data_IF_659528128213
#
_entry.id   IF_659528128213
#
_cell.length_a   1.000
_cell.length_b   1.000
_cell.length_c   1.000
_cell.angle_alpha   90.00
_cell.angle_beta   90.00
_cell.angle_gamma   90.00
#
_symmetry.space_group_name_H-M   'P 1'
#
loop_
_entity.id
_entity.type
_entity.pdbx_description
1 polymer ?
#
# COMPACT_ATOMS: atom_id res chain seq x y z
N UNK A 1 -34.72 39.83 17.05
CA UNK A 1 -33.62 39.08 17.90
C UNK A 1 -33.44 37.49 19.09
N UNK A 2 -33.22 36.70 17.17
CA UNK A 2 -33.41 35.32 18.00
C UNK A 2 -32.19 34.17 17.34
N UNK A 3 -31.98 33.78 18.70
CA UNK A 3 -30.47 33.24 18.88
C UNK A 3 -30.51 31.68 17.78
N UNK A 4 -29.72 31.92 16.96
CA UNK A 4 -29.23 30.74 16.27
C UNK A 4 -28.74 29.30 17.29
N UNK A 5 -29.35 28.09 17.00
CA UNK A 5 -28.64 27.19 18.19
C UNK A 5 -27.52 26.70 17.15
N UNK A 6 -26.49 26.38 17.96
CA UNK A 6 -24.96 25.73 17.79
C UNK A 6 -25.36 24.24 16.96
N UNK A 7 -25.23 23.87 16.63
CA UNK A 7 -25.02 22.71 16.24
C UNK A 7 -25.33 21.75 15.30
N UNK A 8 -25.46 22.91 13.73
CA UNK A 8 -25.23 22.20 12.75
C UNK A 8 -23.56 21.58 12.30
N UNK A 9 -23.27 20.43 12.39
CA UNK A 9 -21.75 19.63 12.18
C UNK A 9 -22.05 19.98 10.70
N UNK A 10 -20.98 20.65 10.11
CA UNK A 10 -20.99 20.98 8.62
C UNK A 10 -20.69 19.69 7.91
N UNK A 11 -21.85 19.02 7.45
CA UNK A 11 -21.64 17.54 6.60
C UNK A 11 -19.97 17.35 6.11
N UNK A 12 -19.40 16.34 6.85
CA UNK A 12 -17.74 15.84 6.61
C UNK A 12 -18.22 15.47 4.92
N UNK A 13 -17.15 15.71 4.44
CA UNK A 13 -16.95 15.80 2.66
C UNK A 13 -17.50 14.23 2.75
N UNK A 14 -17.87 13.49 1.61
CA UNK A 14 -17.71 11.93 1.41
C UNK A 14 -16.91 11.40 1.62
N UNK A 15 -16.43 10.38 2.02
CA UNK A 15 -15.04 9.56 1.98
C UNK A 15 -14.09 10.21 2.65
N UNK A 16 -14.55 11.57 3.42
CA UNK A 16 -13.18 11.92 4.22
C UNK A 16 -12.81 11.16 5.29
N UNK A 17 -12.76 10.13 5.77
CA UNK A 17 -12.29 9.80 6.65
C UNK A 17 -11.43 8.02 5.70
N UNK A 18 -12.42 7.38 4.78
CA UNK A 18 -11.34 6.69 3.70
C UNK A 18 -10.06 7.37 3.12
N UNK A 19 -10.04 8.29 2.64
CA UNK A 19 -9.18 9.41 2.66
C UNK A 19 -7.81 9.57 3.52
N UNK A 20 -7.73 9.31 4.46
CA UNK A 20 -6.74 9.48 5.59
C UNK A 20 -6.13 7.87 5.83
N UNK A 21 -6.63 6.96 4.92
CA UNK A 21 -6.21 5.54 4.85
C UNK A 21 -5.70 5.44 3.16
N UNK A 22 -6.49 5.44 2.76
CA UNK A 22 -6.68 4.93 1.02
C UNK A 22 -6.69 6.32 0.48
N UNK A 23 -6.22 6.68 -1.19
CA UNK A 23 -6.69 7.38 -1.68
C UNK A 23 -7.90 6.78 -3.11
N UNK A 24 -7.76 5.38 -2.94
CA UNK A 24 -8.78 4.85 -3.62
C UNK A 24 -8.15 3.40 -3.44
N UNK A 25 -9.44 2.62 -3.95
CA UNK A 25 -8.90 1.19 -4.43
C UNK A 25 -8.84 1.29 -5.99
N UNK A 26 -7.99 0.24 -7.08
CA UNK A 26 -8.29 0.00 -8.52
C UNK A 26 -8.44 -1.71 -8.62
N UNK A 27 -9.10 -2.09 -9.48
CA UNK A 27 -9.01 -3.39 -10.28
C UNK A 27 -9.09 -3.00 -11.72
N UNK A 28 -7.16 -4.09 -11.62
CA UNK A 28 -7.02 -3.81 -12.74
C UNK A 28 -6.71 -5.46 -13.21
N UNK A 29 -7.58 -5.76 -14.58
CA UNK A 29 -7.80 -6.70 -15.52
C UNK A 29 -7.17 -7.33 -17.02
N UNK A 30 -6.58 -8.26 -17.41
CA UNK A 30 -6.09 -8.06 -18.47
C UNK A 30 -7.37 -8.52 -19.66
N UNK A 31 -7.30 -7.58 -20.59
CA UNK A 31 -7.79 -7.69 -21.45
C UNK A 31 -6.75 -7.99 -22.83
N UNK A 32 -7.70 -8.61 -23.37
CA UNK A 32 -7.10 -9.59 -24.84
C UNK A 32 -6.68 -8.35 -26.24
N UNK A 33 -7.20 -7.31 -26.40
CA UNK A 33 -7.22 -6.36 -26.98
C UNK A 33 -6.09 -5.20 -26.28
N UNK A 34 -6.19 -4.70 -25.19
CA UNK A 34 -5.56 -3.91 -24.64
C UNK A 34 -4.42 -3.91 -24.06
N UNK A 35 -4.33 -5.32 -23.66
CA UNK A 35 -3.68 -5.43 -22.60
C UNK A 35 -3.50 -5.12 -20.87
N UNK A 36 -3.21 -5.07 -20.25
CA UNK A 36 -3.40 -4.58 -18.77
C UNK A 36 -4.29 -3.37 -18.89
N UNK A 37 -5.76 -3.52 -18.37
CA UNK A 37 -6.27 -2.62 -18.05
C UNK A 37 -7.08 -2.27 -16.86
N UNK A 38 -7.49 -1.09 -16.46
CA UNK A 38 -8.50 0.11 -15.54
C UNK A 38 -9.39 -0.64 -15.60
N UNK A 39 -10.12 -1.73 -14.90
CA UNK A 39 -11.77 -1.84 -14.31
C UNK A 39 -12.48 -1.36 -14.05
N UNK A 40 -11.51 -0.83 -12.80
CA UNK A 40 -13.00 -0.27 -11.99
C UNK A 40 -11.55 0.66 -10.83
N UNK A 41 -12.41 1.29 -10.44
CA UNK A 41 -11.93 2.81 -9.46
C UNK A 41 -12.74 3.19 -8.42
N UNK A 42 -12.29 2.98 -7.31
CA UNK A 42 -13.30 3.42 -5.72
C UNK A 42 -12.93 4.13 -4.67
N UNK A 43 -12.85 5.38 -4.66
CA UNK A 43 -14.33 5.98 -4.81
C UNK A 43 -14.79 6.28 -6.32
N UNK A 44 -15.57 6.13 -6.69
CA UNK A 44 -16.25 6.39 -8.16
C UNK A 44 -15.67 8.40 -8.51
N UNK A 45 -15.84 8.91 -7.62
CA UNK A 45 -15.53 10.22 -7.64
C UNK A 45 -14.57 10.40 -7.57
N UNK A 46 -12.95 9.87 -7.21
CA UNK A 46 -11.88 9.92 -7.35
C UNK A 46 -11.22 9.75 -9.00
N UNK A 47 -10.58 10.85 -9.07
CA UNK A 47 -9.92 10.95 -10.38
C UNK A 47 -8.36 10.70 -10.48
N UNK A 48 -7.97 9.91 -11.09
CA UNK A 48 -6.58 9.51 -11.46
C UNK A 48 -6.08 10.16 -12.64
N UNK A 49 -5.14 10.80 -12.85
CA UNK A 49 -4.58 11.27 -14.17
C UNK A 49 -4.16 10.10 -15.19
N UNK A 50 -4.35 9.81 -16.55
CA UNK A 50 -3.82 8.94 -17.52
C UNK A 50 -2.65 8.35 -17.47
N UNK A 51 -1.69 9.24 -17.32
CA UNK A 51 -0.53 8.56 -16.41
C UNK A 51 -0.51 7.75 -15.22
N UNK A 52 -0.98 8.27 -14.67
CA UNK A 52 -1.39 7.01 -13.41
C UNK A 52 -2.15 6.01 -13.31
N UNK A 53 -3.34 6.16 -14.35
CA UNK A 53 -3.66 4.77 -14.49
C UNK A 53 -2.62 4.06 -15.67
N UNK A 54 -2.23 4.41 -16.41
CA UNK A 54 -1.68 3.77 -17.18
C UNK A 54 0.19 3.18 -16.27
N UNK A 55 0.42 3.97 -15.42
CA UNK A 55 1.32 3.33 -14.59
C UNK A 55 0.48 2.54 -13.50
N UNK A 56 0.14 2.32 -12.74
CA UNK A 56 -1.19 1.47 -11.84
C UNK A 56 -1.18 0.51 -12.73
N UNK A 57 -1.94 0.22 -14.34
CA UNK A 57 -2.10 -0.90 -14.62
C UNK A 57 -1.02 -1.54 -14.95
N UNK A 58 0.37 -1.27 -15.65
CA UNK A 58 1.17 -2.07 -15.85
C UNK A 58 2.52 -2.59 -14.63
N UNK A 59 2.28 -1.43 -13.50
CA UNK A 59 2.81 -2.31 -12.08
C UNK A 59 1.92 -3.00 -11.15
N UNK A 60 0.60 -3.14 -11.55
CA UNK A 60 -0.24 -4.11 -11.27
C UNK A 60 -0.09 -5.48 -11.45
N UNK A 61 0.79 -5.85 -12.36
CA UNK A 61 0.79 -7.23 -13.21
C UNK A 61 2.85 -7.98 -12.67
N UNK A 62 3.03 -9.19 -12.40
CA UNK A 62 4.11 -9.73 -12.99
C UNK A 62 4.52 -9.18 -14.78
N UNK A 63 6.00 -9.08 -14.50
CA UNK A 63 6.38 -8.79 -15.95
C UNK A 63 6.58 -9.97 -16.77
N UNK A 64 7.09 -11.15 -16.19
CA UNK A 64 6.40 -12.18 -16.75
C UNK A 64 5.62 -13.38 -16.22
N UNK A 65 4.91 -13.76 -16.94
CA UNK A 65 3.29 -14.79 -16.50
C UNK A 65 4.55 -16.21 -16.38
N UNK A 66 5.88 -16.35 -16.02
CA UNK A 66 6.35 -17.88 -16.04
C UNK A 66 6.10 -17.88 -14.60
N UNK A 67 5.59 -18.95 -13.82
CA UNK A 67 5.51 -18.97 -12.65
C UNK A 67 4.97 -18.61 -11.57
N UNK A 68 4.10 -17.07 -12.02
CA UNK A 68 2.79 -16.89 -11.66
C UNK A 68 1.88 -17.79 -10.94
N UNK A 69 1.31 -18.80 -10.84
CA UNK A 69 0.20 -19.50 -10.64
C UNK A 69 0.03 -19.11 -9.04
N UNK A 70 -1.12 -18.53 -9.08
CA UNK A 70 -1.85 -18.55 -8.15
C UNK A 70 -1.97 -16.92 -7.62
N UNK A 71 -1.50 -16.42 -6.46
CA UNK A 71 -1.95 -15.88 -5.46
C UNK A 71 -0.71 -14.84 -5.41
N UNK A 72 -0.52 -13.65 -5.62
CA UNK A 72 0.87 -12.52 -5.60
C UNK A 72 0.30 -11.67 -4.96
N UNK A 73 1.26 -11.49 -3.65
CA UNK A 73 1.45 -9.70 -3.26
C UNK A 73 2.76 -9.14 -3.50
N UNK A 74 2.37 -7.88 -3.68
CA UNK A 74 3.49 -7.31 -3.87
C UNK A 74 3.26 -5.85 -4.01
N UNK A 75 4.21 -4.65 -3.86
CA UNK A 75 3.79 -3.12 -3.86
C UNK A 75 4.91 -2.94 -4.78
N UNK A 76 4.58 -1.16 -5.26
CA UNK A 76 5.05 -0.45 -5.98
C UNK A 76 4.64 0.99 -5.70
N UNK A 77 5.62 1.73 -5.97
CA UNK A 77 5.37 3.28 -5.96
C UNK A 77 5.90 4.03 -7.12
N UNK A 78 4.51 5.28 -7.53
CA UNK A 78 4.32 5.91 -8.48
C UNK A 78 4.57 7.28 -8.42
N UNK A 79 4.90 8.33 -9.36
CA UNK A 79 5.21 9.63 -9.06
C UNK A 79 3.85 10.39 -9.02
N UNK A 80 3.29 11.10 -7.87
CA UNK A 80 1.95 11.71 -8.46
C UNK A 80 2.28 12.92 -9.41
N UNK A 81 1.30 13.04 -10.20
CA UNK A 81 1.61 14.06 -11.70
C UNK A 81 0.71 15.22 -11.03
N UNK A 82 1.33 16.20 -10.95
CA UNK A 82 1.06 17.34 -10.45
C UNK A 82 -0.03 18.44 -11.24
N UNK A 83 -1.02 18.45 -10.14
CA UNK A 83 -2.82 18.86 -10.41
C UNK A 83 -3.69 18.61 -9.07
N UNK A 84 -3.50 17.33 -9.10
CA UNK A 84 -4.06 16.75 -7.83
C UNK A 84 -3.54 17.31 -6.38
N UNK A 85 -3.62 18.43 -5.58
CA UNK A 85 -2.87 18.72 -4.20
C UNK A 85 -4.01 17.90 -3.34
N UNK A 86 -3.82 17.30 -2.59
CA UNK A 86 -4.43 16.26 -1.71
C UNK A 86 -5.47 17.92 -0.74
N UNK A 87 -6.45 17.85 -0.69
CA UNK A 87 -7.30 19.15 -0.17
C UNK A 87 -7.10 18.74 1.71
N UNK A 88 -6.67 17.69 2.01
CA UNK A 88 -5.75 17.24 3.60
C UNK A 88 -4.66 17.83 4.16
N UNK A 89 -3.95 18.83 3.25
CA UNK A 89 -2.38 19.03 3.80
C UNK A 89 -2.09 19.56 5.00
N UNK A 90 -3.48 20.00 6.07
CA UNK A 90 -3.55 20.56 7.44
C UNK A 90 -3.57 19.00 8.32
N UNK A 91 -4.41 18.14 7.94
CA UNK A 91 -4.11 16.56 8.76
C UNK A 91 -2.91 15.78 8.31
N UNK A 92 -2.75 15.97 6.92
CA UNK A 92 -0.89 15.45 7.07
C UNK A 92 0.03 15.96 7.48
N UNK A 93 -0.04 17.36 8.01
CA UNK A 93 1.10 18.26 9.07
C UNK A 93 0.72 17.41 10.57
N UNK A 94 -0.71 17.64 10.87
CA UNK A 94 -0.90 16.96 12.46
C UNK A 94 -0.33 15.59 12.15
N UNK A 95 -0.78 14.48 11.36
CA UNK A 95 -0.30 12.94 11.44
C UNK A 95 1.74 12.75 11.00
N UNK A 96 1.95 13.63 10.79
CA UNK A 96 3.19 13.75 9.70
C UNK A 96 4.50 14.32 11.54
N UNK A 97 3.76 15.62 12.20
CA UNK A 97 4.47 15.87 13.27
C UNK A 97 4.56 14.88 14.16
N UNK A 98 3.80 13.81 14.71
CA UNK A 98 3.99 12.55 15.46
C UNK A 98 4.68 11.52 14.86
N UNK A 99 4.63 11.18 13.44
CA UNK A 99 4.69 10.16 12.89
C UNK A 99 6.32 9.95 12.82
N UNK A 100 7.10 8.26 12.83
CA UNK A 100 8.55 8.81 12.31
C UNK A 100 8.73 8.97 10.92
N UNK A 101 9.82 9.48 10.79
CA UNK A 101 9.93 10.71 9.72
C UNK A 101 9.63 9.64 8.00
N UNK A 102 9.99 7.95 8.45
CA UNK A 102 9.89 6.82 7.29
C UNK A 102 8.70 6.39 7.09
N UNK A 103 7.56 6.72 7.82
CA UNK A 103 6.14 6.58 7.87
C UNK A 103 5.55 7.82 7.96
N UNK A 104 5.96 8.74 7.38
CA UNK A 104 4.83 10.11 7.10
C UNK A 104 4.75 9.63 5.90
N UNK A 105 3.33 10.60 5.87
CA UNK A 105 2.84 10.19 4.59
C UNK A 105 3.39 11.10 3.71
N UNK A 106 3.67 10.01 2.42
CA UNK A 106 4.06 10.64 1.16
C UNK A 106 3.90 11.83 0.29
N UNK A 107 4.13 12.88 0.52
CA UNK A 107 3.82 14.31 -0.44
C UNK A 107 3.47 14.00 -2.06
N UNK A 108 4.78 13.12 -2.77
CA UNK A 108 4.83 13.04 -4.21
C UNK A 108 4.78 11.98 -4.79
N UNK A 109 4.45 11.03 -4.19
CA UNK A 109 4.11 9.59 -4.79
C UNK A 109 3.13 8.94 -4.18
N UNK A 110 2.23 7.85 -4.80
CA UNK A 110 1.93 7.06 -4.11
C UNK A 110 2.36 5.57 -4.15
N UNK A 111 1.81 4.90 -3.10
CA UNK A 111 2.35 3.43 -2.95
C UNK A 111 0.93 2.48 -3.55
N UNK A 112 1.03 1.33 -4.21
CA UNK A 112 0.66 0.52 -4.60
C UNK A 112 0.53 -0.49 -4.37
N UNK A 113 -0.10 -1.18 -3.37
CA UNK A 113 -0.49 -2.41 -2.71
C UNK A 113 -1.13 -3.41 -3.91
N UNK A 114 -0.73 -4.37 -3.91
CA UNK A 114 -1.05 -5.45 -4.85
C UNK A 114 -1.39 -6.82 -4.89
N UNK A 115 -2.86 -6.98 -4.45
CA UNK A 115 -3.20 -8.13 -4.70
C UNK A 115 -2.93 -8.55 -6.16
N UNK A 116 -2.29 -9.94 -6.84
CA UNK A 116 -2.48 -10.12 -8.14
C UNK A 116 -2.65 -12.02 -8.11
N UNK A 117 -3.74 -12.42 -8.60
CA UNK A 117 -4.08 -13.70 -9.10
C UNK A 117 -4.20 -14.01 -10.62
N UNK A 118 -3.50 -15.23 -10.75
CA UNK A 118 -3.57 -15.89 -11.91
C UNK A 118 -3.97 -17.28 -11.40
N UNK A 119 -5.19 -17.85 -11.78
CA UNK A 119 -5.56 -18.66 -12.19
C UNK A 119 -5.67 -19.53 -13.27
N UNK A 120 -5.69 -21.32 -13.74
CA UNK A 120 -5.98 -21.34 -14.72
C UNK A 120 -7.62 -21.45 -15.09
N UNK A 121 -8.35 -20.85 -16.20
CA UNK A 121 -9.62 -20.60 -16.49
C UNK A 121 -9.76 -21.58 -18.24
N UNK A 122 -10.03 -22.30 -18.19
CA UNK A 122 -10.80 -22.74 -19.46
C UNK A 122 -11.88 -22.06 -20.09
N UNK A 123 -12.91 -21.38 -19.75
CA UNK A 123 -14.22 -20.66 -19.89
C UNK A 123 -13.49 -19.36 -20.63
N UNK A 124 -11.77 -18.61 -20.27
CA UNK A 124 -11.45 -17.73 -20.85
C UNK A 124 -10.41 -17.88 -21.79
N UNK A 125 -10.59 -17.14 -23.10
CA UNK A 125 -9.68 -17.68 -24.52
C UNK A 125 -8.27 -17.69 -23.97
N UNK A 126 -7.77 -17.25 -22.80
CA UNK A 126 -5.95 -17.25 -22.88
C UNK A 126 -5.84 -18.28 -22.08
N UNK A 127 -6.89 -19.24 -21.43
CA UNK A 127 -6.78 -20.32 -20.46
C UNK A 127 -6.49 -19.97 -19.03
N UNK A 128 -6.29 -18.77 -18.46
CA UNK A 128 -5.93 -18.24 -17.57
C UNK A 128 -6.48 -17.00 -17.15
N UNK A 129 -7.34 -16.64 -16.07
CA UNK A 129 -7.88 -15.81 -15.33
C UNK A 129 -7.34 -14.83 -14.52
N UNK A 130 -6.83 -13.54 -15.13
CA UNK A 130 -6.24 -12.58 -14.40
C UNK A 130 -6.52 -11.10 -14.22
N UNK A 131 -6.40 -11.10 -12.88
CA UNK A 131 -6.68 -9.81 -12.47
C UNK A 131 -6.09 -9.19 -10.84
N UNK A 132 -6.16 -7.97 -10.80
CA UNK A 132 -5.47 -7.24 -9.90
C UNK A 132 -6.27 -6.61 -9.21
N UNK A 133 -6.28 -6.60 -7.32
CA UNK A 133 -6.67 -5.51 -6.91
C UNK A 133 -5.80 -4.71 -6.17
N UNK A 134 -5.99 -3.17 -6.26
CA UNK A 134 -5.03 -2.70 -5.85
C UNK A 134 -5.66 -1.57 -4.81
N UNK A 135 -4.63 -1.12 -3.40
CA UNK A 135 -4.72 -0.19 -3.00
C UNK A 135 -3.65 0.85 -3.07
N UNK A 136 -4.06 1.87 -3.08
CA UNK A 136 -3.39 3.09 -3.76
C UNK A 136 -3.79 4.02 -2.17
N UNK A 137 -2.24 4.49 -1.46
CA UNK A 137 -2.06 5.23 -0.42
C UNK A 137 -0.66 5.88 -0.21
N UNK A 138 -1.09 7.02 0.87
CA UNK A 138 -0.02 8.02 0.87
C UNK A 138 1.22 7.58 2.29
N UNK A 139 0.29 6.42 2.92
CA UNK A 139 0.75 6.29 4.20
C UNK A 139 1.94 4.83 3.24
N UNK A 140 3.05 4.53 4.34
CA UNK A 140 3.58 3.27 3.95
C UNK A 140 3.65 2.04 4.43
N UNK A 141 2.31 1.83 5.08
CA UNK A 141 1.90 0.67 6.07
C UNK A 141 1.84 -0.67 4.99
N UNK A 142 3.00 -0.70 4.81
CA UNK A 142 3.29 -2.50 3.95
C UNK A 142 2.15 -3.92 4.49
N UNK A 143 2.50 -3.82 5.84
CA UNK A 143 1.81 -4.94 6.39
C UNK A 143 0.21 -4.75 6.17
N UNK A 144 -0.01 -3.45 7.11
CA UNK A 144 -1.35 -3.42 7.20
C UNK A 144 -2.33 -3.96 6.07
N UNK A 145 -1.72 -2.98 4.50
CA UNK A 145 -2.64 -3.19 3.80
C UNK A 145 -2.60 -4.69 2.64
N UNK A 146 -1.22 -5.26 2.82
CA UNK A 146 -0.94 -7.21 2.76
C UNK A 146 -2.25 -7.20 3.39
N UNK A 147 -2.40 -7.32 4.67
CA UNK A 147 -3.49 -7.81 5.66
C UNK A 147 -4.53 -7.75 4.94
N UNK A 148 -4.86 -6.52 4.96
CA UNK A 148 -5.92 -6.05 4.56
C UNK A 148 -6.58 -6.57 3.27
N UNK A 149 -5.61 -6.82 1.86
CA UNK A 149 -6.21 -6.92 0.83
C UNK A 149 -5.92 -8.91 0.87
N UNK A 150 -5.35 -9.37 1.51
CA UNK A 150 -5.66 -11.09 2.28
C UNK A 150 -6.62 -11.42 2.57
N UNK A 151 -7.59 -10.20 3.27
CA UNK A 151 -9.13 -10.51 3.42
C UNK A 151 -9.60 -10.05 2.43
N UNK A 152 -10.05 -9.30 1.72
CA UNK A 152 -10.87 -8.78 0.56
C UNK A 152 -10.22 -9.47 -0.37
N UNK A 153 -9.44 -9.52 -0.85
CA UNK A 153 -9.14 -10.20 -2.43
C UNK A 153 -9.80 -11.14 -2.54
N UNK A 154 -9.73 -12.54 -1.88
CA UNK A 154 -10.53 -14.01 -1.90
C UNK A 154 -11.78 -13.19 -1.98
N UNK A 155 -12.84 -12.48 -1.23
CA UNK A 155 -14.20 -12.59 -1.36
C UNK A 155 -14.65 -11.52 -2.34
N UNK A 156 -13.38 -10.21 -3.01
CA UNK A 156 -13.84 -9.66 -4.31
C UNK A 156 -13.74 -10.60 -5.26
N UNK A 157 -13.12 -11.70 -5.17
CA UNK A 157 -12.65 -12.32 -6.45
C UNK A 157 -14.04 -13.35 -6.61
N UNK A 158 -14.70 -13.93 -5.65
CA UNK A 158 -15.73 -14.67 -5.76
C UNK A 158 -17.23 -13.87 -5.78
N UNK A 159 -17.10 -13.02 -5.52
CA UNK A 159 -18.34 -11.68 -5.37
C UNK A 159 -17.66 -10.42 -5.44
N UNK A 160 -17.76 -10.16 -7.20
CA UNK A 160 -17.13 -8.33 -7.08
C UNK A 160 -18.33 -7.55 -7.06
N UNK A 161 -19.12 -8.04 -6.91
CA UNK A 161 -20.64 -6.85 -6.13
C UNK A 161 -21.13 -7.66 -5.40
N UNK A 162 -21.41 -6.70 -4.16
CA UNK A 162 -21.23 -6.00 -3.66
C UNK A 162 -19.99 -5.43 -2.57
N UNK A 163 -18.91 -6.23 -2.93
CA UNK A 163 -17.86 -6.05 -1.67
C UNK A 163 -17.26 -4.88 -1.83
N UNK A 164 -16.45 -4.10 -2.93
CA UNK A 164 -15.94 -3.48 -2.98
C UNK A 164 -16.32 -1.92 -2.40
N UNK A 165 -18.08 -1.71 -2.92
CA UNK A 165 -18.80 -0.90 -1.98
C UNK A 165 -18.50 -1.04 -0.27
N UNK A 166 -19.04 -1.89 -0.02
CA UNK A 166 -19.35 -2.27 1.98
C UNK A 166 -17.70 -2.53 2.32
N UNK A 167 -16.78 -2.80 1.40
CA UNK A 167 -15.32 -2.88 2.48
C UNK A 167 -14.95 -1.23 2.24
N UNK A 168 -15.14 -0.11 1.04
CA UNK A 168 -15.00 1.20 1.83
C UNK A 168 -15.83 1.60 2.10
N UNK A 169 -16.76 1.57 2.48
CA UNK A 169 -17.97 2.18 3.57
C UNK A 169 -17.55 1.55 4.67
N UNK A 170 -16.88 0.88 4.88
CA UNK A 170 -16.97 -0.29 6.55
C UNK A 170 -14.92 0.85 7.09
N UNK A 171 -14.42 1.16 5.88
CA UNK A 171 -12.77 1.98 5.91
C UNK A 171 -13.23 3.07 6.15
N UNK A 172 -14.36 3.57 5.64
CA UNK A 172 -14.91 5.42 6.15
C UNK A 172 -15.50 5.72 7.45
N UNK A 173 -15.93 4.48 8.15
CA UNK A 173 -15.99 4.49 9.44
C UNK A 173 -14.92 4.08 10.69
N UNK A 174 -13.67 4.11 9.69
CA UNK A 174 -12.36 3.60 10.28
C UNK A 174 -11.84 5.01 11.14
N UNK A 175 -11.47 4.62 12.78
CA UNK A 175 -10.72 6.38 12.80
C UNK A 175 -9.84 6.33 12.32
N UNK A 176 -9.22 7.74 12.13
CA UNK A 176 -7.76 8.39 11.42
C UNK A 176 -6.71 7.74 12.36
N UNK A 177 -5.87 7.16 11.15
CA UNK A 177 -4.54 7.00 11.89
C UNK A 177 -3.74 7.93 12.40
N UNK A 178 -3.89 7.74 13.84
CA UNK A 178 -2.62 9.04 15.07
C UNK A 178 -1.62 8.52 15.23
N UNK A 179 -0.57 8.91 15.51
CA UNK A 179 0.22 8.29 15.71
C UNK A 179 0.42 7.93 17.09
N UNK A 180 0.75 6.74 17.67
CA UNK A 180 0.98 6.36 19.31
C UNK A 180 -0.12 6.01 19.90
N UNK A 181 -1.17 5.73 18.41
CA UNK A 181 -2.82 5.01 18.92
C UNK A 181 -2.66 3.66 18.49
N UNK A 182 -3.30 2.96 19.55
CA UNK A 182 -3.77 1.19 18.88
C UNK A 182 -5.38 1.41 18.54
N UNK A 183 -5.18 1.04 17.22
CA UNK A 183 -6.92 1.05 16.55
C UNK A 183 -7.75 0.04 15.97
N UNK A 184 -8.73 -0.24 16.56
CA UNK A 184 -9.60 -1.38 16.23
C UNK A 184 -10.26 -0.89 15.00
N UNK A 185 -10.06 -1.62 13.66
CA UNK A 185 -10.08 -1.55 12.30
C UNK A 185 -11.00 -2.78 11.73
N UNK A 186 -12.50 -2.60 12.05
CA UNK A 186 -13.63 -3.64 11.45
C UNK A 186 -13.33 -3.90 10.23
N UNK A 187 -13.47 -4.52 9.16
CA UNK A 187 -13.52 -4.81 7.74
C UNK A 187 -13.99 -6.19 7.94
N UNK A 188 -14.82 -6.43 6.64
CA UNK A 188 -14.65 -7.94 6.60
C UNK A 188 -15.43 -8.70 7.40
N UNK A 189 -16.25 -8.43 8.48
CA UNK A 189 -16.05 -9.12 9.63
C UNK A 189 -15.28 -9.81 10.91
N UNK A 190 -13.96 -8.77 10.51
CA UNK A 190 -12.98 -9.70 11.30
C UNK A 190 -12.81 -7.87 11.68
N UNK A 191 -11.93 -7.83 13.32
CA UNK A 191 -11.88 -6.40 13.69
C UNK A 191 -9.98 -6.64 13.23
N UNK A 192 -9.28 -5.88 12.87
CA UNK A 192 -7.49 -5.98 12.45
C UNK A 192 -7.46 -5.01 14.08
N UNK A 193 -6.57 -5.26 14.93
CA UNK A 193 -5.89 -4.26 16.23
C UNK A 193 -4.57 -3.98 15.64
N UNK A 194 -4.20 -2.73 15.49
CA UNK A 194 -3.25 -2.48 14.96
C UNK A 194 -2.48 -0.80 15.70
N UNK A 195 -1.19 -0.68 16.31
CA UNK A 195 -0.63 0.35 16.54
C UNK A 195 -0.06 1.20 15.44
N UNK A 196 -0.46 2.69 15.30
CA UNK A 196 -0.18 3.60 14.58
C UNK A 196 1.57 4.19 15.49
N UNK A 197 3.12 3.37 14.25
CA UNK A 197 4.04 4.25 15.32
C UNK A 197 3.97 5.61 15.01
N UNK A 198 4.97 5.85 16.38
CA UNK A 198 4.80 7.26 16.80
C UNK A 198 6.29 7.60 16.98
N UNK A 199 6.70 8.96 16.79
CA UNK A 199 8.62 9.40 17.44
C UNK A 199 8.64 9.06 18.62
N UNK A 200 7.81 9.02 19.44
CA UNK A 200 8.22 8.81 21.08
C UNK A 200 7.85 7.21 21.44
N UNK A 201 7.78 6.01 20.35
CA UNK A 201 7.60 5.36 20.70
C UNK A 201 8.99 4.45 21.06
N UNK A 202 9.35 3.56 22.41
CA UNK A 202 10.45 3.09 22.50
C UNK A 202 10.36 1.74 21.07
N UNK A 203 11.51 0.90 21.01
CA UNK A 203 11.20 0.29 20.36
C UNK A 203 11.12 -1.10 21.25
N UNK A 204 10.15 -1.65 21.69
CA UNK A 204 9.55 -2.10 22.64
C UNK A 204 9.39 -3.63 21.98
N UNK A 205 10.49 -4.19 22.81
CA UNK A 205 10.00 -5.64 22.26
C UNK A 205 9.02 -7.13 22.38
N UNK A 206 7.94 -6.19 23.19
CA UNK A 206 6.95 -6.84 23.99
C UNK A 206 5.46 -6.81 22.73
N UNK A 207 4.66 -7.24 22.35
CA UNK A 207 3.30 -7.26 21.28
C UNK A 207 2.56 -6.36 22.09
N UNK A 208 1.87 -5.77 21.15
CA UNK A 208 0.98 -4.72 21.46
C UNK A 208 -0.01 -5.09 22.64
N UNK A 209 0.07 -4.46 23.58
CA UNK A 209 -0.86 -5.19 24.86
C UNK A 209 -2.32 -4.81 24.19
N UNK A 210 -3.45 -6.09 24.28
CA UNK A 210 -4.31 -6.02 23.48
C UNK A 210 -5.46 -4.79 24.75
N UNK A 211 -5.77 -3.66 23.70
CA UNK A 211 -6.64 -2.75 24.58
C UNK A 211 -8.02 -3.44 25.41
N UNK A 212 -7.58 -3.30 26.84
CA UNK A 212 -8.71 -3.55 27.77
C UNK A 212 -9.96 -3.15 27.72
N UNK A 213 -10.85 -3.90 25.81
CA UNK A 213 -12.26 -3.18 26.10
C UNK A 213 -12.68 -5.04 26.41
N UNK A 214 -13.26 -5.17 27.19
CA UNK A 214 -13.73 -6.51 27.33
C UNK A 214 -15.13 -6.61 26.10
N UNK A 215 -14.99 -7.74 25.40
CA UNK A 215 -16.19 -8.31 24.68
C UNK A 215 -16.14 -7.85 23.15
N UNK A 216 -14.95 -7.95 22.80
CA UNK A 216 -14.93 -7.67 21.06
C UNK A 216 -15.37 -9.36 20.38
N UNK A 217 -16.43 -9.84 20.70
CA UNK A 217 -16.59 -11.11 19.60
C UNK A 217 -17.20 -11.10 18.15
N UNK A 218 -16.04 -11.73 17.11
CA UNK A 218 -14.83 -12.32 17.16
C UNK A 218 -13.79 -11.61 17.76
N UNK A 219 -12.86 -12.09 18.40
CA UNK A 219 -11.71 -11.99 18.94
C UNK A 219 -10.78 -10.99 17.73
N UNK A 220 -10.35 -9.95 17.84
CA UNK A 220 -9.32 -9.55 16.81
C UNK A 220 -8.47 -9.58 16.12
N UNK A 221 -7.91 -9.86 14.93
CA UNK A 221 -6.64 -10.41 14.84
C UNK A 221 -5.61 -9.29 14.65
N UNK A 222 -4.59 -9.22 15.64
CA UNK A 222 -3.42 -8.21 16.01
C UNK A 222 -2.38 -8.65 15.46
N UNK A 223 -2.24 -6.96 14.53
CA UNK A 223 -0.94 -7.18 13.80
C UNK A 223 -0.04 -6.71 14.73
N UNK A 224 1.07 -7.22 14.46
CA UNK A 224 2.37 -6.50 15.47
C UNK A 224 3.13 -5.47 15.03
N UNK A 225 2.89 -5.03 14.10
CA UNK A 225 3.31 -4.09 13.28
C UNK A 225 2.81 -3.80 11.76
N UNK A 226 2.53 -2.18 11.54
CA UNK A 226 1.80 -1.75 10.37
C UNK A 226 2.88 -1.93 9.11
N UNK A 227 3.89 -1.45 9.62
CA UNK A 227 4.87 -1.49 8.07
C UNK A 227 6.52 -2.29 8.27
N UNK A 228 6.59 -3.23 9.50
CA UNK A 228 7.64 -4.15 9.88
C UNK A 228 7.46 -5.50 9.05
N UNK A 229 8.53 -5.30 8.29
CA UNK A 229 9.17 -6.77 6.87
C UNK A 229 9.41 -7.79 8.34
N UNK A 230 9.31 -8.83 7.62
CA UNK A 230 10.44 -9.98 7.97
C UNK A 230 11.32 -9.61 7.60
N UNK A 231 12.55 -9.29 7.91
CA UNK A 231 14.09 -8.67 7.47
C UNK A 231 14.76 -9.99 7.43
N UNK A 232 14.50 -11.45 8.26
CA UNK A 232 14.86 -12.37 8.41
C UNK A 232 14.72 -12.94 6.80
N UNK A 233 13.54 -13.21 6.62
CA UNK A 233 13.66 -14.14 5.86
C UNK A 233 13.53 -13.27 4.21
N UNK A 234 13.13 -11.50 4.22
CA UNK A 234 13.74 -10.95 3.27
C UNK A 234 15.42 -10.80 2.69
N UNK A 235 16.56 -11.08 3.72
CA UNK A 235 17.50 -11.12 3.58
C UNK A 235 18.09 -12.66 3.74
N UNK A 236 17.87 -13.44 4.02
CA UNK A 236 18.04 -15.11 3.98
C UNK A 236 18.60 -15.53 2.90
N UNK A 237 18.48 -15.16 1.44
CA UNK A 237 19.11 -15.32 0.20
C UNK A 237 20.46 -14.34 0.33
N UNK A 238 20.46 -13.19 0.82
CA UNK A 238 22.28 -12.30 0.74
C UNK A 238 22.48 -11.69 2.02
N UNK A 239 22.75 -12.67 2.54
CA UNK A 239 22.81 -13.13 4.27
C UNK A 239 24.11 -12.46 4.55
N UNK A 240 25.02 -12.62 4.06
CA UNK A 240 26.69 -12.68 3.96
C UNK A 240 26.95 -11.78 3.41
N UNK A 241 26.03 -10.62 2.63
CA UNK A 241 26.27 -9.32 2.30
C UNK A 241 25.71 -8.19 2.80
N UNK A 242 24.63 -8.49 3.87
CA UNK A 242 24.09 -7.54 4.82
C UNK A 242 24.36 -6.46 5.14
N UNK A 243 25.63 -6.79 5.90
CA UNK A 243 26.76 -5.56 5.50
C UNK A 243 27.08 -4.35 4.65
N UNK A 244 27.47 -5.38 3.40
CA UNK A 244 27.65 -4.39 2.44
C UNK A 244 26.66 -3.29 1.96
N UNK A 245 25.74 -4.25 1.78
CA UNK A 245 24.10 -3.52 1.25
C UNK A 245 23.66 -2.29 2.22
N UNK A 246 23.90 -2.58 3.22
CA UNK A 246 23.26 -1.42 4.35
C UNK A 246 24.51 -0.47 3.90
N UNK A 247 26.19 -0.66 4.37
CA UNK A 247 27.00 0.27 3.82
C UNK A 247 26.56 1.17 2.39
N UNK A 248 26.08 0.38 1.26
CA UNK A 248 25.87 1.09 -0.13
C UNK A 248 24.27 1.78 0.49
N UNK A 249 23.81 1.35 0.97
CA UNK A 249 22.51 2.21 1.48
C UNK A 249 22.34 3.25 1.97
N UNK A 250 23.33 3.34 3.07
CA UNK A 250 24.17 4.16 3.63
C UNK A 250 24.84 5.75 2.87
N UNK A 251 25.44 5.01 1.99
CA UNK A 251 26.25 6.02 0.94
C UNK A 251 25.46 6.52 -0.07
N UNK A 252 24.27 6.30 -0.39
CA UNK A 252 23.27 6.41 -1.47
C UNK A 252 23.91 5.61 -2.81
N UNK A 253 24.11 4.51 -2.49
CA UNK A 253 25.27 4.04 -4.22
C UNK A 253 23.71 3.36 -4.83
N UNK A 254 23.92 3.66 -6.12
CA UNK A 254 22.92 2.84 -7.08
C UNK A 254 22.64 1.09 -6.87
N UNK A 255 21.46 0.70 -6.76
CA UNK A 255 21.26 -0.70 -6.35
C UNK A 255 20.11 -1.39 -7.03
N UNK A 256 20.48 -2.30 -8.21
CA UNK A 256 19.28 -2.78 -8.66
C UNK A 256 18.68 -4.56 -7.77
N UNK A 257 17.96 -4.49 -7.73
CA UNK A 257 17.66 -5.59 -7.24
C UNK A 257 16.61 -6.91 -8.64
N UNK A 258 17.32 -7.78 -8.42
CA UNK A 258 17.13 -8.77 -9.53
C UNK A 258 16.52 -9.75 -8.63
N UNK A 259 15.21 -10.70 -8.92
CA UNK A 259 14.54 -11.49 -8.09
C UNK A 259 13.38 -12.29 -8.62
N UNK A 260 13.34 -13.12 -8.69
CA UNK A 260 12.41 -13.96 -9.07
C UNK A 260 10.97 -14.01 -8.86
N UNK A 261 10.31 -12.98 -8.68
CA UNK A 261 8.86 -12.50 -8.53
C UNK A 261 8.79 -11.15 -7.72
N UNK A 262 7.87 -10.40 -8.00
CA UNK A 262 7.66 -9.05 -7.70
C UNK A 262 7.77 -9.01 -6.46
N UNK A 263 7.12 -10.07 -5.68
CA UNK A 263 7.54 -10.07 -4.40
C UNK A 263 8.42 -10.53 -3.32
N UNK A 264 9.40 -10.78 -3.83
CA UNK A 264 10.36 -11.29 -3.61
C UNK A 264 11.24 -9.36 -3.78
N UNK A 265 10.90 -8.93 -5.21
CA UNK A 265 11.55 -7.90 -5.51
C UNK A 265 11.35 -6.76 -4.26
N UNK A 266 9.99 -6.54 -4.28
CA UNK A 266 8.89 -5.45 -3.56
C UNK A 266 9.92 -5.41 -2.05
N UNK A 267 9.21 -6.82 -1.00
CA UNK A 267 9.84 -7.07 0.24
C UNK A 267 11.10 -6.68 0.06
N UNK A 268 12.21 -7.28 -0.53
CA UNK A 268 13.95 -6.97 -0.45
C UNK A 268 14.18 -4.90 -0.24
N UNK A 269 14.04 -4.97 -1.95
CA UNK A 269 13.99 -3.22 -1.65
C UNK A 269 13.05 -2.54 -0.06
N UNK A 270 11.89 -2.97 0.08
CA UNK A 270 11.17 -2.17 0.83
C UNK A 270 12.61 -2.65 2.21
N UNK A 271 12.82 -3.94 2.77
CA UNK A 271 13.67 -4.03 3.59
C UNK A 271 15.31 -3.71 3.92
N UNK A 272 15.77 -3.34 2.83
CA UNK A 272 16.85 -2.41 2.57
C UNK A 272 17.01 -1.09 2.97
N UNK A 273 15.46 -0.70 2.37
CA UNK A 273 15.26 0.71 3.14
C UNK A 273 14.74 0.76 4.41
N UNK A 274 14.83 0.08 5.15
CA UNK A 274 13.96 -0.26 6.50
C UNK A 274 15.00 -0.71 7.28
N UNK A 275 16.60 -1.42 6.76
CA UNK A 275 17.74 -1.30 7.89
C UNK A 275 18.38 0.47 7.98
N UNK A 276 17.78 1.61 7.19
CA UNK A 276 18.39 2.87 7.80
C UNK A 276 17.97 3.26 8.84
N UNK A 277 16.59 2.04 9.32
CA UNK A 277 16.01 3.04 10.49
C UNK A 277 16.82 3.27 11.88
N UNK A 278 16.27 4.44 12.67
CA UNK A 278 15.70 5.86 12.10
C UNK A 278 15.52 6.64 11.31
N UNK A 279 16.61 7.15 10.67
CA UNK A 279 16.80 7.57 10.05
C UNK A 279 16.26 7.83 8.40
N UNK A 280 15.65 8.81 7.89
CA UNK A 280 14.95 8.56 6.59
C UNK A 280 15.99 8.48 5.22
N UNK A 281 15.36 7.14 4.62
CA UNK A 281 16.00 6.89 3.03
C UNK A 281 15.61 8.41 2.34
N UNK A 282 16.43 9.46 1.65
CA UNK A 282 16.38 10.09 0.60
C UNK A 282 16.30 9.93 -0.58
N UNK A 283 17.07 9.38 -0.98
CA UNK A 283 17.56 8.45 -2.84
C UNK A 283 15.86 8.11 -3.12
N UNK A 284 15.67 7.86 -4.29
CA UNK A 284 15.04 7.20 -4.81
C UNK A 284 14.50 5.87 -5.12
N UNK A 285 13.63 5.23 -4.85
CA UNK A 285 13.40 3.88 -4.69
C UNK A 285 12.17 3.45 -5.33
N UNK A 286 12.16 2.25 -5.74
CA UNK A 286 11.18 1.33 -6.66
C UNK A 286 11.01 -0.22 -5.98
N UNK A 287 10.09 -0.63 -5.38
CA UNK A 287 9.71 -1.25 -4.91
C UNK A 287 9.51 -2.88 -5.57
N UNK A 288 8.90 -2.23 -7.05
CA UNK A 288 9.14 -2.93 -8.27
C UNK A 288 9.51 -2.02 -9.14
N UNK A 289 9.68 -2.73 -10.49
CA UNK A 289 10.09 -1.87 -11.67
C UNK A 289 10.22 -2.61 -12.29
N UNK A 290 9.24 -2.27 -13.65
CA UNK A 290 9.52 -2.55 -15.14
C UNK A 290 9.58 -2.11 -16.06
N UNK A 291 10.48 -2.68 -17.57
CA UNK A 291 10.07 -1.92 -18.58
C UNK A 291 9.45 -1.25 -19.00
N UNK A 292 8.13 -1.26 -18.61
CA UNK A 292 6.52 -0.67 -18.94
C UNK A 292 6.58 0.53 -17.89
N UNK A 293 7.44 0.53 -16.98
CA UNK A 293 7.31 1.86 -15.97
C UNK A 293 7.84 3.67 -16.98
N UNK A 294 6.93 4.18 -16.64
CA UNK A 294 7.41 5.69 -17.56
C UNK A 294 8.57 6.16 -17.26
N UNK A 295 9.02 5.89 -16.14
CA UNK A 295 10.12 6.32 -16.01
C UNK A 295 11.37 5.39 -16.51
N UNK A 296 11.05 4.30 -17.00
CA UNK A 296 12.37 3.41 -17.40
C UNK A 296 13.30 3.94 -18.08
N UNK A 297 12.99 5.11 -19.09
CA UNK A 297 13.89 6.24 -20.01
C UNK A 297 14.67 6.74 -18.92
N UNK A 298 14.64 7.57 -17.92
CA UNK A 298 15.60 7.90 -17.22
C UNK A 298 16.84 7.52 -16.57
N UNK A 299 16.50 6.23 -16.61
CA UNK A 299 17.24 4.93 -15.94
C UNK A 299 18.08 4.72 -17.28
N UNK A 300 17.65 3.98 -18.32
CA UNK A 300 18.57 3.66 -19.32
C UNK A 300 18.89 4.39 -20.26
N UNK A 301 18.93 5.59 -20.21
CA UNK A 301 19.70 6.92 -21.57
C UNK A 301 21.10 6.69 -20.05
N UNK A 302 21.91 6.26 -20.67
CA UNK A 302 23.30 6.65 -20.66
C UNK A 302 23.74 8.17 -20.58
N UNK A 303 23.80 8.61 -19.40
CA UNK A 303 24.19 10.24 -19.05
C UNK A 303 25.77 9.93 -19.40
N UNK A 304 26.18 10.17 -20.43
CA UNK A 304 27.69 10.46 -20.97
C UNK A 304 28.02 11.53 -19.77
N UNK A 305 28.47 10.69 -19.11
CA UNK A 305 29.63 11.51 -17.97
C UNK A 305 31.23 11.08 -18.53
#
# INVERSE_FOLDING_TARGET
LGAASPGARAAAAPWARFSAWLECVCVVTFDLELGQALELVYPSDFRLTDKEKSSICYLSFPDSHSGCLGDTQFSFRIRQCSGQRSPWHAEDRHYNSGAPMSLQREPAHYFGYVYFRQVKDSSVKRGYFQKSLVLVSRLPFVRLFQALLSLIAPEYFSKPAPCLEAVCSEIDEWPAPVPGQTLNLPVMGVVLQVHIPSRVDKPEYSPPKPCSHENLLPAPVILSSVHELDLFRCFQPVLTHVQTLWELMLLGEPLVVLAPSPAVSSELVLALISCLQPLKFCCDYRPYFTIHDSEFKEFTTRTQA
#
